data_IF_294199563013
#
_entry.id   IF_294199563013
#
_cell.length_a   1.000
_cell.length_b   1.000
_cell.length_c   1.000
_cell.angle_alpha   90.00
_cell.angle_beta   90.00
_cell.angle_gamma   90.00
#
_symmetry.space_group_name_H-M   'P 1'
#
loop_
_entity.id
_entity.type
_entity.pdbx_description
1 polymer ?
#
# COMPACT_ATOMS: atom_id res chain seq x y z
N UNK A 1 21.99 20.35 -7.69
CA UNK A 1 20.53 20.50 -8.46
C UNK A 1 19.68 20.71 -7.62
N UNK A 2 18.83 21.66 -7.82
CA UNK A 2 17.59 21.84 -6.75
C UNK A 2 16.33 21.48 -7.00
N UNK A 3 15.85 20.97 -6.69
CA UNK A 3 14.39 20.21 -7.07
C UNK A 3 13.23 20.61 -5.79
N UNK A 4 11.74 20.68 -6.83
CA UNK A 4 11.10 20.72 -5.45
C UNK A 4 9.36 19.42 -5.81
N UNK A 5 9.58 18.71 -4.56
CA UNK A 5 8.44 17.94 -4.53
C UNK A 5 7.25 18.74 -3.91
N UNK A 6 6.14 18.52 -4.47
CA UNK A 6 4.46 19.34 -4.34
C UNK A 6 3.64 18.31 -4.09
N UNK A 7 3.21 18.29 -2.81
CA UNK A 7 3.09 16.82 -2.05
C UNK A 7 4.00 16.76 -1.23
N UNK A 8 3.68 16.12 0.33
CA UNK A 8 4.05 15.65 1.31
C UNK A 8 3.54 14.86 1.49
N UNK A 9 2.44 14.08 1.15
CA UNK A 9 1.86 12.86 1.54
C UNK A 9 3.28 11.47 1.15
N UNK A 10 2.88 10.30 1.46
CA UNK A 10 3.62 9.16 1.25
C UNK A 10 4.37 9.21 0.12
N UNK A 11 3.85 9.28 -1.11
CA UNK A 11 4.91 9.07 -2.52
C UNK A 11 5.85 10.38 -2.32
N UNK A 12 5.02 11.75 -1.94
CA UNK A 12 6.43 12.79 -1.86
C UNK A 12 7.52 12.83 -1.35
N UNK A 13 7.13 12.69 0.25
CA UNK A 13 7.89 12.71 1.36
C UNK A 13 9.12 11.71 1.06
N UNK A 14 8.87 10.43 0.80
CA UNK A 14 10.00 9.44 0.31
C UNK A 14 10.35 10.01 -0.77
N UNK A 15 10.32 10.33 -1.46
CA UNK A 15 10.75 10.86 -2.89
C UNK A 15 11.61 12.13 -2.19
N UNK A 16 11.32 13.09 -1.84
CA UNK A 16 11.88 14.25 -1.67
C UNK A 16 12.85 13.65 -0.44
N UNK A 17 12.77 13.12 0.23
CA UNK A 17 13.48 12.51 1.36
C UNK A 17 14.97 11.71 0.80
N UNK A 18 14.96 10.46 -0.04
CA UNK A 18 15.50 9.97 -0.81
C UNK A 18 16.56 10.32 -2.05
N UNK A 19 16.11 12.15 -2.54
CA UNK A 19 16.18 12.78 -3.71
C UNK A 19 17.32 13.54 -2.61
N UNK A 20 17.47 14.13 -1.40
CA UNK A 20 17.88 15.13 -0.37
C UNK A 20 19.21 14.06 0.08
N UNK A 21 19.34 12.72 0.18
CA UNK A 21 20.28 11.80 0.41
C UNK A 21 21.02 11.20 -0.74
N UNK A 22 20.49 11.55 -2.03
CA UNK A 22 21.45 11.84 -3.12
C UNK A 22 22.67 13.33 -3.18
N UNK A 23 22.42 13.79 -2.26
CA UNK A 23 23.18 14.85 -2.00
C UNK A 23 22.43 16.44 -2.89
N UNK A 24 21.06 15.94 -3.71
CA UNK A 24 20.57 17.28 -4.19
C UNK A 24 19.52 17.97 -3.04
N UNK A 25 19.14 19.21 -3.63
CA UNK A 25 18.64 20.74 -3.21
C UNK A 25 17.19 20.46 -3.06
N UNK A 26 16.60 19.99 -1.71
CA UNK A 26 14.93 19.41 -1.79
C UNK A 26 14.57 20.50 -1.03
N UNK A 27 13.37 20.94 -1.86
CA UNK A 27 12.42 21.82 -1.14
C UNK A 27 10.70 20.85 -1.68
N UNK A 28 10.25 20.16 -0.53
CA UNK A 28 9.10 19.75 -0.33
C UNK A 28 7.68 20.75 0.12
N UNK A 29 6.90 20.75 -0.76
CA UNK A 29 5.95 21.71 -0.73
C UNK A 29 4.42 20.95 -0.36
N UNK A 30 3.46 21.87 0.72
CA UNK A 30 2.69 21.34 0.76
C UNK A 30 1.66 22.58 1.72
N UNK A 31 0.02 22.43 1.21
CA UNK A 31 -0.89 23.72 1.81
C UNK A 31 -1.10 23.01 3.03
N UNK A 32 -1.19 22.16 3.87
CA UNK A 32 -0.95 21.75 5.10
C UNK A 32 0.39 21.89 5.88
N UNK A 33 -0.18 23.62 6.82
CA UNK A 33 0.62 24.40 6.98
C UNK A 33 0.97 23.50 8.63
N UNK A 34 0.10 22.57 9.18
CA UNK A 34 0.21 21.39 10.19
C UNK A 34 0.92 20.85 10.11
N UNK A 35 1.07 20.02 8.88
CA UNK A 35 2.32 18.74 8.41
C UNK A 35 3.39 19.78 8.02
N UNK A 36 3.50 20.33 7.48
CA UNK A 36 4.61 21.30 7.39
C UNK A 36 5.29 21.76 8.02
N UNK A 37 5.11 21.99 9.42
CA UNK A 37 5.49 22.26 10.45
C UNK A 37 5.97 21.52 11.81
N UNK A 38 5.48 20.37 11.41
CA UNK A 38 5.59 19.28 12.03
C UNK A 38 6.81 18.62 11.49
N UNK A 39 6.83 18.47 10.16
CA UNK A 39 8.27 18.05 9.33
C UNK A 39 9.57 18.75 9.15
N UNK A 40 9.20 20.28 9.58
CA UNK A 40 10.47 20.97 9.48
C UNK A 40 10.90 20.58 11.08
N UNK A 41 10.32 19.74 11.98
CA UNK A 41 10.97 19.03 13.01
C UNK A 41 11.48 18.05 13.19
N UNK A 42 11.62 17.61 11.78
CA UNK A 42 11.36 15.99 11.71
C UNK A 42 10.49 15.05 12.35
N UNK A 43 9.09 15.22 12.71
CA UNK A 43 8.41 14.62 13.16
C UNK A 43 7.37 14.35 11.85
N UNK A 44 7.93 12.87 11.43
CA UNK A 44 7.41 12.11 10.09
C UNK A 44 5.28 11.65 10.45
N UNK A 45 4.66 12.30 9.61
CA UNK A 45 2.97 11.78 9.94
C UNK A 45 2.59 10.15 9.80
N UNK A 46 3.82 9.63 9.32
CA UNK A 46 2.91 8.22 9.44
C UNK A 46 4.25 7.16 8.67
N UNK A 47 3.83 6.26 9.46
CA UNK A 47 5.14 5.03 9.21
C UNK A 47 5.57 4.96 8.49
N UNK A 48 7.22 4.31 8.04
CA UNK A 48 8.10 4.17 7.40
C UNK A 48 9.36 3.81 7.65
N UNK A 49 9.63 2.99 7.47
CA UNK A 49 11.24 2.42 8.24
C UNK A 49 11.91 3.17 7.69
N UNK A 50 12.96 3.91 8.64
CA UNK A 50 14.28 4.55 8.24
C UNK A 50 13.82 6.24 8.01
N UNK A 51 12.57 6.43 7.60
CA UNK A 51 11.79 7.32 6.65
C UNK A 51 12.34 8.47 7.78
N UNK A 52 12.12 8.69 9.27
CA UNK A 52 12.37 10.05 10.21
C UNK A 52 13.97 9.68 10.17
N UNK A 53 14.49 8.99 10.14
CA UNK A 53 16.04 9.34 10.10
C UNK A 53 16.71 10.18 8.84
N UNK A 54 15.55 9.61 7.74
CA UNK A 54 16.06 10.29 6.52
C UNK A 54 15.82 11.56 6.32
N UNK A 55 14.73 11.85 7.04
CA UNK A 55 14.26 13.51 6.80
C UNK A 55 14.95 14.19 7.83
N UNK A 56 15.34 13.72 8.81
CA UNK A 56 15.99 14.80 9.79
C UNK A 56 17.74 14.52 9.77
N UNK A 57 18.87 13.69 9.08
CA UNK A 57 19.72 13.62 8.53
C UNK A 57 19.41 14.79 7.32
N UNK A 58 18.71 14.92 6.64
CA UNK A 58 18.20 16.00 5.17
C UNK A 58 18.18 17.51 5.84
N UNK A 59 17.46 17.63 6.98
CA UNK A 59 17.54 19.06 7.75
C UNK A 59 18.55 19.33 8.21
N UNK A 60 19.35 18.31 8.89
CA UNK A 60 20.54 18.56 9.57
C UNK A 60 21.66 19.01 8.63
N UNK A 61 21.33 18.49 7.46
CA UNK A 61 22.00 18.59 6.04
C UNK A 61 22.03 20.16 5.40
N UNK A 62 21.18 20.50 5.32
CA UNK A 62 20.42 21.63 4.80
C UNK A 62 19.79 21.45 3.36
N UNK A 63 19.78 19.83 3.40
CA UNK A 63 19.50 19.56 2.00
C UNK A 63 18.09 19.01 1.75
N UNK A 64 17.27 19.39 2.73
CA UNK A 64 15.81 18.91 2.65
C UNK A 64 15.65 20.15 3.34
N UNK A 65 14.43 20.61 2.63
CA UNK A 65 12.93 21.92 3.26
C UNK A 65 12.15 21.84 3.19
N UNK A 66 11.65 22.22 4.20
CA UNK A 66 9.84 21.86 4.01
C UNK A 66 9.24 23.62 4.13
N UNK A 67 8.00 23.45 2.87
CA UNK A 67 7.64 25.19 3.09
C UNK A 67 6.06 24.97 2.30
N UNK A 68 5.00 25.87 2.86
CA UNK A 68 3.96 25.98 2.22
C UNK A 68 3.92 27.08 1.42
N UNK A 69 5.21 27.71 0.90
CA UNK A 69 5.14 28.88 -0.09
C UNK A 69 5.19 28.49 -1.75
N UNK A 70 4.70 28.16 -2.49
CA UNK A 70 4.45 27.84 -3.63
C UNK A 70 5.66 28.56 -4.47
N UNK A 71 5.40 29.84 -4.55
CA UNK A 71 6.37 30.41 -5.04
C UNK A 71 8.23 30.05 -4.80
N UNK A 72 8.07 30.32 -3.74
CA UNK A 72 9.19 29.49 -2.90
C UNK A 72 9.96 28.08 -3.97
N UNK A 73 9.08 27.10 -3.65
CA UNK A 73 9.26 25.71 -4.34
C UNK A 73 9.69 26.01 -5.73
N UNK A 74 8.67 26.81 -6.58
CA UNK A 74 8.37 26.85 -7.91
C UNK A 74 10.06 27.40 -9.10
N UNK A 75 10.40 28.82 -8.08
CA UNK A 75 11.01 29.63 -8.70
C UNK A 75 12.43 29.11 -8.47
N UNK A 76 12.88 28.56 -7.52
CA UNK A 76 14.44 28.10 -7.24
C UNK A 76 14.59 26.73 -7.77
N UNK A 77 13.44 25.92 -8.37
CA UNK A 77 13.69 24.39 -9.00
C UNK A 77 13.98 24.30 -10.13
N UNK A 78 15.04 23.58 -10.92
CA UNK A 78 15.17 22.96 -11.96
C UNK A 78 14.29 22.06 -12.76
N UNK A 79 13.52 20.69 -11.41
CA UNK A 79 12.57 19.80 -11.99
C UNK A 79 11.75 19.88 -10.93
N UNK A 80 10.25 20.15 -11.07
CA UNK A 80 9.06 20.33 -10.06
C UNK A 80 8.60 18.80 -10.11
N UNK A 81 8.04 18.13 -8.71
CA UNK A 81 7.36 16.86 -9.25
C UNK A 81 6.48 17.24 -8.30
N UNK A 82 4.76 16.96 -9.33
CA UNK A 82 3.66 17.12 -9.13
C UNK A 82 3.62 15.51 -8.00
N UNK A 83 3.68 15.30 -6.78
CA UNK A 83 3.25 13.94 -5.94
C UNK A 83 2.22 14.29 -5.24
N UNK A 84 1.08 15.47 -5.24
CA UNK A 84 -0.09 14.73 -4.89
C UNK A 84 -0.90 14.11 -4.58
N UNK A 85 -1.94 13.73 -4.33
CA UNK A 85 -3.12 13.05 -3.96
C UNK A 85 -4.41 13.12 -5.02
N UNK A 86 -4.88 11.76 -5.81
CA UNK A 86 -5.26 11.51 -6.65
C UNK A 86 -6.50 11.08 -5.74
N UNK A 87 -7.39 11.29 -4.91
CA UNK A 87 -8.90 10.26 -4.29
C UNK A 87 -9.61 9.40 -5.21
N UNK A 88 -10.09 8.88 -5.44
CA UNK A 88 -11.55 8.44 -6.13
C UNK A 88 -12.39 9.47 -6.02
N UNK A 89 -13.48 9.92 -6.83
CA UNK A 89 -14.38 10.18 -7.01
C UNK A 89 -15.45 9.13 -7.09
N UNK A 90 -16.62 9.70 -6.53
CA UNK A 90 -18.00 8.51 -6.07
C UNK A 90 -18.15 7.61 -7.35
N UNK A 91 -18.05 8.22 -8.58
CA UNK A 91 -17.66 7.11 -9.90
C UNK A 91 -16.74 6.22 -9.85
N UNK A 92 -15.62 6.49 -9.15
CA UNK A 92 -14.19 5.85 -8.80
C UNK A 92 -13.34 6.49 -10.09
N UNK A 93 -13.67 7.41 -10.83
CA UNK A 93 -12.79 8.10 -11.58
C UNK A 93 -11.78 8.89 -10.83
N UNK A 94 -10.78 9.02 -10.99
CA UNK A 94 -9.68 10.08 -10.36
C UNK A 94 -9.70 11.29 -10.23
N UNK A 95 -9.57 11.89 -9.27
CA UNK A 95 -9.62 13.45 -8.77
C UNK A 95 -8.56 14.09 -9.11
N UNK A 96 -8.72 14.69 -10.12
CA UNK A 96 -7.33 15.77 -10.87
C UNK A 96 -7.63 17.28 -10.05
N UNK A 97 -7.98 17.47 -9.20
CA UNK A 97 -8.32 19.08 -8.65
C UNK A 97 -6.84 19.54 -8.81
N UNK A 98 -6.75 18.61 -7.22
CA UNK A 98 -5.09 19.19 -6.75
C UNK A 98 -3.44 19.21 -7.82
N UNK A 99 -3.94 18.20 -8.27
CA UNK A 99 -2.51 18.28 -9.70
C UNK A 99 -3.06 19.45 -10.67
N UNK A 100 -4.18 19.70 -10.89
CA UNK A 100 -4.09 21.13 -11.66
C UNK A 100 -4.02 22.41 -10.90
N UNK A 101 -4.53 22.63 -9.65
CA UNK A 101 -4.14 23.24 -8.72
C UNK A 101 -2.64 23.37 -8.83
N UNK A 102 -1.89 22.50 -8.72
CA UNK A 102 -0.39 22.29 -8.35
C UNK A 102 0.18 23.21 -10.26
N UNK A 103 -0.27 22.72 -11.10
CA UNK A 103 -0.10 23.47 -12.40
C UNK A 103 -0.30 24.84 -12.49
N UNK A 104 -1.60 25.33 -12.28
CA UNK A 104 -1.64 26.89 -12.12
C UNK A 104 -0.78 27.66 -11.02
N UNK A 105 -0.16 26.71 -10.27
CA UNK A 105 0.65 27.23 -9.29
C UNK A 105 1.99 27.54 -9.77
N UNK A 106 2.28 26.57 -10.60
CA UNK A 106 3.73 26.70 -11.07
C UNK A 106 3.35 27.41 -12.34
N UNK A 107 2.33 27.37 -13.39
CA UNK A 107 2.28 28.78 -14.03
C UNK A 107 2.44 30.25 -13.81
N UNK A 108 2.18 30.21 -12.49
CA UNK A 108 1.96 31.69 -12.08
C UNK A 108 3.74 32.17 -11.78
N UNK A 109 4.00 31.37 -10.72
CA UNK A 109 5.38 31.56 -10.24
C UNK A 109 6.59 31.24 -10.82
N UNK A 110 6.63 30.39 -12.07
CA UNK A 110 7.57 29.61 -13.17
C UNK A 110 8.39 31.04 -13.93
N UNK A 111 9.59 31.31 -13.89
CA UNK A 111 10.53 32.64 -14.42
C UNK A 111 11.70 32.40 -15.05
N UNK A 112 11.53 30.97 -15.80
CA UNK A 112 12.46 30.05 -16.89
C UNK A 112 11.86 28.74 -16.62
N UNK A 113 13.02 28.08 -17.61
CA UNK A 113 12.98 26.37 -18.03
C UNK A 113 12.53 25.73 -16.81
N UNK A 114 11.75 25.09 -17.03
CA UNK A 114 11.45 23.94 -15.95
C UNK A 114 10.98 22.40 -16.47
N UNK A 115 11.25 21.37 -15.70
CA UNK A 115 10.75 20.03 -15.74
C UNK A 115 9.86 19.83 -15.15
N UNK A 116 8.79 19.50 -15.59
CA UNK A 116 7.58 19.02 -14.47
C UNK A 116 7.04 17.83 -14.91
N UNK A 117 7.58 17.03 -13.73
CA UNK A 117 7.45 15.80 -13.23
C UNK A 117 5.98 15.18 -12.68
N UNK A 118 5.13 14.40 -13.16
CA UNK A 118 3.90 14.30 -12.66
C UNK A 118 4.49 12.84 -12.10
N UNK A 119 4.08 12.61 -10.77
CA UNK A 119 4.08 11.59 -9.90
C UNK A 119 3.31 10.63 -9.32
N UNK A 120 2.59 11.60 -8.95
CA UNK A 120 1.13 11.35 -8.94
C UNK A 120 0.55 10.34 -9.64
N UNK A 121 -0.13 9.09 -9.28
CA UNK A 121 -0.82 7.97 -10.33
C UNK A 121 -1.95 8.83 -10.77
N UNK A 122 -2.24 9.16 -12.69
CA UNK A 122 -2.59 10.48 -13.29
C UNK A 122 -3.26 9.44 -14.19
N UNK A 123 -4.70 9.41 -14.88
CA UNK A 123 -5.05 9.14 -15.71
C UNK A 123 -4.44 9.31 -16.81
N UNK A 124 -4.04 8.36 -18.27
CA UNK A 124 -4.30 8.64 -19.61
C UNK A 124 -4.31 10.30 -20.12
N UNK A 125 -3.58 10.93 -20.72
CA UNK A 125 -3.63 12.09 -21.26
C UNK A 125 -3.72 13.28 -20.44
N UNK A 126 -3.57 13.00 -18.67
CA UNK A 126 -3.03 13.94 -17.89
C UNK A 126 -2.16 15.18 -17.58
N UNK A 127 -1.32 14.85 -18.61
CA UNK A 127 0.25 15.00 -18.86
C UNK A 127 -0.02 16.38 -19.74
N UNK A 128 -1.01 16.07 -21.03
CA UNK A 128 -1.14 17.06 -21.79
C UNK A 128 -2.63 18.03 -20.84
N UNK A 129 -3.27 17.56 -20.28
CA UNK A 129 -3.45 18.63 -19.76
C UNK A 129 -3.44 19.25 -19.00
N UNK A 130 -2.29 18.86 -17.61
CA UNK A 130 -0.87 19.32 -17.28
C UNK A 130 -0.54 21.00 -17.87
N UNK A 131 0.28 20.26 -19.19
CA UNK A 131 0.58 21.45 -20.61
C UNK A 131 -0.17 22.33 -20.73
N UNK A 132 -1.68 21.88 -20.99
CA UNK A 132 -2.48 22.91 -21.03
C UNK A 132 -3.22 24.22 -19.88
N UNK A 133 -3.27 23.67 -18.75
CA UNK A 133 -3.09 24.28 -17.63
C UNK A 133 -2.34 25.22 -17.28
N UNK A 134 -1.09 24.69 -17.60
CA UNK A 134 0.24 25.65 -17.77
C UNK A 134 0.60 26.88 -18.72
N UNK A 135 0.10 26.09 -19.79
CA UNK A 135 -0.08 26.89 -21.33
C UNK A 135 -0.78 28.49 -20.72
N UNK A 136 -2.08 28.20 -20.07
CA UNK A 136 -3.40 29.05 -20.16
C UNK A 136 -2.90 29.71 -19.38
N UNK A 137 -2.21 29.59 -18.33
CA UNK A 137 -2.01 30.39 -16.68
C UNK A 137 -0.88 31.06 -16.08
N UNK A 138 0.25 31.12 -17.48
CA UNK A 138 1.57 31.53 -17.31
C UNK A 138 1.50 33.14 -17.21
N UNK A 139 2.13 33.33 -16.22
CA UNK A 139 2.28 34.80 -15.70
C UNK A 139 3.14 35.58 -16.81
N UNK A 140 4.12 34.78 -16.94
CA UNK A 140 5.54 35.18 -17.98
C UNK A 140 5.90 33.88 -18.81
N UNK A 141 5.83 34.27 -19.94
CA UNK A 141 6.11 33.20 -21.19
C UNK A 141 7.64 32.67 -21.03
N UNK A 142 7.34 31.46 -20.78
CA UNK A 142 8.42 30.48 -20.04
C UNK A 142 8.41 28.73 -21.01
N UNK A 143 9.38 28.04 -21.09
CA UNK A 143 9.49 27.08 -21.94
C UNK A 143 9.39 26.00 -20.96
N UNK A 144 8.83 25.17 -21.00
CA UNK A 144 8.76 23.98 -19.94
C UNK A 144 8.63 22.66 -20.97
N UNK A 145 8.54 22.03 -19.82
CA UNK A 145 9.05 19.86 -20.61
C UNK A 145 7.87 19.07 -19.15
N UNK A 146 6.58 18.45 -19.85
CA UNK A 146 6.43 17.53 -19.02
C UNK A 146 6.37 16.48 -18.88
N UNK A 147 6.73 15.35 -18.10
CA UNK A 147 7.44 14.36 -17.68
C UNK A 147 5.97 13.75 -16.73
N UNK A 148 5.53 12.27 -17.26
CA UNK A 148 5.32 11.58 -16.21
C UNK A 148 6.00 10.30 -16.19
N UNK A 149 6.80 10.48 -14.58
CA UNK A 149 7.07 9.62 -14.23
C UNK A 149 6.81 8.85 -12.98
N UNK A 150 5.67 7.75 -13.11
CA UNK A 150 5.07 7.37 -11.99
C UNK A 150 5.90 6.43 -11.19
N UNK A 151 5.42 6.54 -9.96
CA UNK A 151 6.06 5.73 -8.76
C UNK A 151 5.72 4.18 -8.19
N UNK A 152 6.36 2.93 -8.09
CA UNK A 152 5.73 2.14 -7.85
C UNK A 152 6.31 1.47 -6.66
N UNK A 153 6.92 2.30 -5.85
CA UNK A 153 7.07 2.02 -3.77
C UNK A 153 5.86 1.17 -3.67
N UNK A 154 6.10 0.26 -2.52
CA UNK A 154 5.34 -0.43 -1.92
C UNK A 154 5.33 0.37 -0.40
N UNK A 155 4.14 0.48 0.02
CA UNK A 155 4.24 0.86 1.56
C UNK A 155 5.04 0.37 2.35
N UNK A 156 5.66 0.39 3.48
CA UNK A 156 6.17 -0.64 4.31
C UNK A 156 8.32 -0.59 4.05
N UNK A 157 8.11 -0.35 3.20
CA UNK A 157 9.34 -0.49 1.89
C UNK A 157 9.69 0.60 0.93
N UNK A 158 9.16 1.58 0.73
CA UNK A 158 9.60 2.75 0.03
C UNK A 158 10.59 3.23 -0.20
N UNK A 159 11.32 3.20 0.99
CA UNK A 159 12.64 3.59 0.76
C UNK A 159 13.85 2.55 0.13
N UNK A 160 13.60 1.39 0.57
CA UNK A 160 14.14 0.04 -0.18
C UNK A 160 14.15 0.33 -2.04
N UNK A 161 12.79 0.53 -2.05
CA UNK A 161 11.73 0.36 -2.97
C UNK A 161 12.75 1.52 -4.34
N UNK A 162 12.50 2.79 -3.67
CA UNK A 162 12.72 3.27 -4.21
C UNK A 162 14.29 3.91 -4.65
N UNK A 163 15.43 3.22 -3.46
CA UNK A 163 16.74 3.37 -3.75
C UNK A 163 17.16 2.38 -4.79
N UNK A 164 16.50 0.96 -5.10
CA UNK A 164 16.77 -0.20 -5.70
C UNK A 164 15.28 -0.04 -6.77
N UNK A 165 14.77 0.39 -7.22
CA UNK A 165 13.77 0.12 -8.27
C UNK A 165 14.28 -0.54 -8.99
N UNK A 166 13.16 -1.66 -9.67
CA UNK A 166 13.00 -2.57 -10.93
C UNK A 166 13.29 -1.93 -11.90
N UNK A 167 12.99 -0.64 -12.16
CA UNK A 167 12.89 0.01 -13.37
C UNK A 167 12.50 1.51 -12.80
N UNK A 168 12.98 2.81 -13.16
CA UNK A 168 12.43 3.58 -13.33
C UNK A 168 11.83 4.39 -14.63
N UNK A 169 10.81 4.75 -14.99
CA UNK A 169 9.82 5.39 -15.77
C UNK A 169 10.14 6.54 -16.44
N UNK A 170 10.54 7.15 -17.15
CA UNK A 170 10.37 8.49 -17.91
C UNK A 170 9.35 8.52 -19.01
N UNK A 171 8.00 9.09 -18.72
CA UNK A 171 7.66 9.55 -19.91
C UNK A 171 7.35 10.72 -20.46
N UNK A 172 8.41 11.34 -22.01
CA UNK A 172 8.24 12.42 -22.36
C UNK A 172 8.86 12.47 -23.89
N UNK A 173 8.10 13.56 -24.50
CA UNK A 173 8.80 14.01 -26.07
C UNK A 173 9.45 14.93 -26.34
N UNK A 174 10.18 15.30 -24.97
CA UNK A 174 11.75 15.74 -24.96
C UNK A 174 12.57 15.14 -24.40
N UNK A 175 13.75 15.58 -25.28
CA UNK A 175 15.33 14.70 -25.62
C UNK A 175 16.13 16.20 -23.82
N UNK A 176 15.66 17.20 -24.22
CA UNK A 176 16.41 17.99 -22.43
C UNK A 176 15.83 17.45 -21.56
N UNK A 177 14.52 17.04 -21.05
CA UNK A 177 13.28 16.61 -20.11
C UNK A 177 14.01 15.23 -19.52
N UNK A 178 14.39 13.97 -20.83
CA UNK A 178 14.82 12.99 -20.72
C UNK A 178 16.32 13.28 -19.73
N UNK A 179 17.49 13.61 -20.35
CA UNK A 179 18.40 14.11 -19.73
C UNK A 179 18.89 14.33 -18.42
N UNK A 180 17.71 15.08 -18.43
CA UNK A 180 17.69 16.44 -16.68
C UNK A 180 17.52 15.04 -15.62
N UNK A 181 15.84 14.06 -16.30
CA UNK A 181 15.68 13.18 -15.22
C UNK A 181 16.54 11.88 -15.22
N UNK A 182 17.42 11.69 -16.12
CA UNK A 182 18.43 11.01 -16.27
C UNK A 182 19.27 10.78 -15.08
N UNK A 183 19.86 12.55 -14.75
CA UNK A 183 20.79 12.89 -14.14
C UNK A 183 20.55 13.46 -12.81
N UNK A 184 19.40 13.11 -12.41
CA UNK A 184 18.14 12.93 -11.18
C UNK A 184 18.44 11.99 -10.32
N UNK A 185 18.25 11.00 -11.44
CA UNK A 185 18.14 9.39 -11.00
C UNK A 185 19.41 8.36 -10.73
N UNK A 186 20.41 9.15 -11.43
CA UNK A 186 22.07 8.55 -11.89
C UNK A 186 22.68 7.91 -10.38
N UNK A 187 22.62 8.68 -9.30
CA UNK A 187 22.98 8.32 -8.20
C UNK A 187 22.58 6.51 -7.82
N UNK A 188 21.42 6.45 -8.47
CA UNK A 188 20.45 5.13 -7.88
C UNK A 188 21.91 4.15 -8.08
N UNK A 189 22.54 3.85 -9.26
CA UNK A 189 23.34 2.92 -9.81
C UNK A 189 24.65 3.34 -10.07
N UNK A 190 25.94 2.32 -9.51
CA UNK A 190 27.18 3.21 -10.22
C UNK A 190 27.69 2.83 -11.45
N UNK A 191 26.55 1.78 -12.46
CA UNK A 191 27.02 0.93 -13.66
C UNK A 191 25.76 1.47 -14.61
N UNK A 192 24.87 1.19 -14.13
CA UNK A 192 23.22 1.69 -15.03
C UNK A 192 22.26 1.86 -14.04
N UNK A 193 21.26 2.72 -13.99
CA UNK A 193 19.90 2.20 -13.68
C UNK A 193 18.91 2.05 -14.91
N UNK A 194 17.97 1.31 -14.03
CA UNK A 194 17.18 0.68 -15.24
C UNK A 194 15.84 1.54 -15.49
N UNK A 195 16.41 2.30 -17.10
CA UNK A 195 15.31 3.64 -17.34
C UNK A 195 14.52 2.88 -18.65
N UNK A 196 13.07 3.08 -18.37
CA UNK A 196 12.57 2.90 -19.67
C UNK A 196 11.45 4.13 -20.07
N UNK A 197 12.60 4.80 -21.07
CA UNK A 197 12.14 6.11 -21.76
C UNK A 197 10.81 5.94 -22.98
N UNK A 198 9.37 6.38 -22.53
CA UNK A 198 8.67 6.38 -23.75
C UNK A 198 8.09 7.77 -23.89
N UNK A 199 7.05 7.74 -24.19
CA UNK A 199 6.19 8.41 -24.60
C UNK A 199 4.97 9.10 -22.95
N UNK A 200 4.55 10.13 -22.96
CA UNK A 200 3.44 10.46 -21.54
C UNK A 200 2.31 9.38 -21.50
N UNK A 201 1.22 9.06 -22.83
CA UNK A 201 0.46 8.29 -22.42
C UNK A 201 0.71 7.05 -22.03
N UNK A 202 2.02 6.30 -22.37
CA UNK A 202 2.61 4.74 -22.23
C UNK A 202 2.75 4.60 -21.02
N UNK A 203 3.86 6.10 -20.22
CA UNK A 203 4.23 6.25 -18.93
C UNK A 203 2.89 6.15 -17.96
N UNK A 204 1.72 6.55 -18.17
CA UNK A 204 1.04 7.17 -17.36
C UNK A 204 -0.01 5.92 -17.39
N UNK A 205 -0.14 4.68 -18.30
CA UNK A 205 -0.77 3.80 -18.58
C UNK A 205 -0.14 2.54 -17.90
N UNK A 206 1.27 2.70 -17.92
CA UNK A 206 2.39 1.27 -17.19
C UNK A 206 2.08 1.26 -15.85
N UNK A 207 1.75 2.30 -14.87
CA UNK A 207 1.23 2.29 -13.90
C UNK A 207 0.34 1.77 -13.40
N UNK A 208 -1.32 1.81 -14.44
CA UNK A 208 -2.22 1.56 -14.18
C UNK A 208 -2.69 -0.20 -14.47
N UNK A 209 -1.83 -0.30 -15.64
CA UNK A 209 -1.44 -1.53 -15.60
C UNK A 209 -0.49 -2.78 -15.13
N UNK A 210 0.25 -1.97 -14.18
CA UNK A 210 0.89 -2.68 -13.30
C UNK A 210 0.55 -3.27 -12.33
N UNK A 211 -0.33 -1.81 -11.86
CA UNK A 211 -0.78 -2.11 -10.53
C UNK A 211 -2.51 -2.88 -10.93
N UNK A 212 -3.35 -3.23 -11.60
CA UNK A 212 -4.24 -3.54 -11.84
C UNK A 212 -3.43 -5.44 -12.10
N UNK A 213 -3.05 -5.67 -12.92
CA UNK A 213 -2.06 -6.97 -12.76
C UNK A 213 -1.61 -7.09 -11.73
N UNK A 214 -1.23 -6.74 -10.57
CA UNK A 214 -0.60 -7.14 -9.21
C UNK A 214 -1.49 -7.18 -8.34
N UNK A 215 -3.17 -6.69 -8.16
CA UNK A 215 -4.48 -7.14 -8.10
C UNK A 215 -5.47 -7.56 -8.42
N UNK A 216 -5.14 -8.24 -9.90
CA UNK A 216 -5.45 -9.33 -10.48
C UNK A 216 -4.79 -10.74 -10.13
N UNK A 217 -3.50 -10.55 -9.69
CA UNK A 217 -2.81 -11.89 -8.97
C UNK A 217 -3.01 -12.10 -7.83
N UNK A 218 -3.46 -11.51 -7.07
CA UNK A 218 -3.60 -11.79 -5.39
C UNK A 218 -5.54 -12.04 -5.80
N UNK A 219 -6.07 -11.43 -6.48
CA UNK A 219 -7.86 -11.87 -6.55
C UNK A 219 -7.96 -13.94 -7.42
N UNK A 220 -7.13 -13.54 -8.26
CA UNK A 220 -6.77 -15.11 -8.92
C UNK A 220 -5.99 -16.04 -7.49
N UNK A 221 -5.33 -15.79 -6.86
CA UNK A 221 -4.58 -16.64 -6.24
C UNK A 221 -5.77 -16.95 -4.96
N UNK A 222 -6.31 -16.02 -4.56
CA UNK A 222 -7.50 -15.97 -3.67
C UNK A 222 -8.36 -17.04 -3.92
N UNK A 223 -8.97 -17.12 -5.22
CA UNK A 223 -9.92 -17.51 -5.79
C UNK A 223 -9.60 -19.09 -6.38
N UNK A 224 -8.19 -19.56 -6.31
CA UNK A 224 -7.79 -20.57 -6.57
C UNK A 224 -7.54 -21.40 -4.65
N UNK A 225 -7.54 -19.97 -3.89
CA UNK A 225 -7.31 -21.04 -2.60
C UNK A 225 -8.42 -21.14 -1.80
N UNK A 226 -9.85 -20.63 -2.44
CA UNK A 226 -11.41 -21.03 -2.08
C UNK A 226 -11.91 -22.20 -2.70
N UNK A 227 -11.41 -22.15 -4.13
CA UNK A 227 -11.13 -23.79 -4.80
C UNK A 227 -10.63 -24.94 -4.10
N UNK A 228 -9.28 -25.37 -3.61
CA UNK A 228 -8.55 -25.58 -2.80
C UNK A 228 -9.16 -26.11 -1.67
N UNK A 229 -9.94 -25.12 -0.63
CA UNK A 229 -10.51 -26.08 0.10
C UNK A 229 -11.88 -26.54 -0.30
N UNK A 230 -12.36 -26.11 -1.40
CA UNK A 230 -13.75 -27.15 -1.87
C UNK A 230 -13.25 -28.93 -2.63
N UNK A 231 -11.82 -28.79 -2.73
CA UNK A 231 -11.42 -29.69 -3.72
C UNK A 231 -9.98 -30.76 -2.69
N UNK A 232 -9.69 -30.57 -1.34
CA UNK A 232 -9.15 -31.05 -0.54
C UNK A 232 -7.83 -30.43 -1.05
N UNK A 233 -7.41 -29.63 -1.76
CA UNK A 233 -5.80 -28.77 -2.52
C UNK A 233 -5.03 -28.10 -1.29
N UNK A 234 -4.28 -28.05 -1.61
CA UNK A 234 -3.19 -26.88 -0.63
C UNK A 234 -3.09 -25.39 -1.48
N UNK A 235 -3.20 -24.34 -1.24
CA UNK A 235 -2.94 -23.14 -2.35
C UNK A 235 -1.56 -22.51 -2.25
N UNK A 236 -1.17 -23.07 -1.07
CA UNK A 236 0.33 -22.46 -0.87
C UNK A 236 1.34 -23.44 -1.75
N UNK A 237 1.33 -25.19 -1.95
CA UNK A 237 1.68 -25.82 -2.62
C UNK A 237 1.57 -25.64 -3.95
N UNK A 238 -0.09 -25.34 -4.24
CA UNK A 238 -0.22 -24.64 -5.83
C UNK A 238 0.46 -23.51 -6.10
N UNK A 239 0.21 -22.49 -5.49
CA UNK A 239 1.39 -20.91 -5.49
C UNK A 239 2.59 -20.90 -6.07
N UNK A 240 3.05 -22.22 -4.77
CA UNK A 240 4.73 -22.65 -5.19
C UNK A 240 4.90 -23.28 -5.89
N UNK A 241 4.84 -24.39 -6.48
CA UNK A 241 4.66 -24.64 -7.95
C UNK A 241 4.28 -23.78 -9.23
N UNK A 242 3.32 -23.33 -9.22
CA UNK A 242 3.20 -22.04 -10.31
C UNK A 242 3.96 -20.93 -10.55
N UNK A 243 4.51 -20.42 -9.40
CA UNK A 243 5.74 -19.28 -9.13
C UNK A 243 6.99 -19.92 -9.58
N UNK A 244 7.25 -21.07 -10.10
CA UNK A 244 8.79 -21.49 -10.37
C UNK A 244 8.57 -21.50 -11.90
N UNK A 245 7.25 -21.37 -12.35
CA UNK A 245 7.12 -20.83 -13.54
C UNK A 245 7.85 -19.24 -14.19
N UNK A 246 9.09 -19.23 -14.59
CA UNK A 246 9.78 -17.59 -14.55
C UNK A 246 8.47 -16.93 -15.59
N UNK A 247 7.85 -17.16 -16.40
CA UNK A 247 6.44 -16.90 -16.83
C UNK A 247 5.47 -15.70 -15.87
N UNK A 248 5.25 -16.49 -14.97
CA UNK A 248 4.49 -16.21 -13.80
C UNK A 248 4.96 -15.52 -12.88
N UNK A 249 6.12 -15.98 -12.01
CA UNK A 249 6.75 -15.47 -10.92
C UNK A 249 6.42 -15.54 -9.62
N UNK A 250 7.10 -16.10 -8.91
CA UNK A 250 6.53 -16.28 -7.26
C UNK A 250 5.85 -15.31 -6.46
N UNK A 251 6.14 -13.91 -6.97
CA UNK A 251 5.95 -12.71 -5.84
C UNK A 251 4.29 -12.60 -6.21
N UNK A 252 3.65 -11.98 -5.18
CA UNK A 252 2.13 -11.90 -5.37
C UNK A 252 0.97 -12.90 -5.74
N UNK A 253 1.40 -13.85 -5.01
CA UNK A 253 1.01 -15.28 -5.05
C UNK A 253 0.50 -15.94 -3.75
N UNK A 254 0.32 -15.17 -2.49
CA UNK A 254 -0.01 -15.39 -1.60
C UNK A 254 -1.67 -15.08 -1.29
N UNK A 255 -2.04 -15.97 -1.06
CA UNK A 255 -3.71 -15.99 -0.68
C UNK A 255 -3.96 -14.97 0.85
N UNK A 256 -5.02 -14.62 1.03
CA UNK A 256 -5.21 -14.66 2.45
C UNK A 256 -6.45 -13.23 1.91
N UNK A 257 -6.89 -12.26 2.93
CA UNK A 257 -8.45 -11.51 3.58
C UNK A 257 -9.04 -10.76 2.30
N UNK A 258 -8.09 -10.75 1.30
CA UNK A 258 -8.08 -9.66 -0.15
C UNK A 258 -6.91 -8.60 0.37
N UNK A 259 -6.81 -7.84 -0.45
CA UNK A 259 -5.93 -6.59 -0.56
C UNK A 259 -7.11 -5.33 -0.64
N UNK A 260 -5.99 -4.53 0.03
CA UNK A 260 -6.04 -3.09 0.40
C UNK A 260 -5.50 -2.22 0.31
N UNK A 261 -5.59 -0.99 0.95
CA UNK A 261 -4.33 0.45 1.10
C UNK A 261 -4.82 0.99 -0.06
N UNK A 262 -4.23 2.44 0.05
CA UNK A 262 -4.64 3.91 -0.79
C UNK A 262 -4.08 3.06 -2.43
N UNK A 263 -3.63 1.92 -2.93
CA UNK A 263 -3.14 2.46 -4.57
C UNK A 263 -4.17 0.90 -4.68
N UNK A 264 -4.12 -0.32 -4.82
CA UNK A 264 -5.02 -1.72 -5.62
C UNK A 264 -6.31 -0.78 -5.66
N UNK A 265 -7.24 -0.55 -4.61
CA UNK A 265 -8.56 -0.42 -5.14
C UNK A 265 -8.58 1.11 -6.05
N UNK A 266 -8.27 1.77 -5.66
CA UNK A 266 -8.19 2.85 -6.23
C UNK A 266 -7.82 2.72 -7.75
N UNK A 267 -6.70 2.05 -8.23
CA UNK A 267 -6.48 2.34 -9.40
C UNK A 267 -6.61 1.60 -10.37
N UNK A 268 -7.44 0.69 -9.52
CA UNK A 268 -8.25 -0.59 -10.53
C UNK A 268 -9.94 0.16 -10.68
N UNK A 269 -10.40 0.71 -9.92
CA UNK A 269 -11.68 1.35 -10.29
C UNK A 269 -11.33 2.92 -11.29
N UNK A 270 -10.46 3.38 -11.10
CA UNK A 270 -9.89 4.38 -12.15
C UNK A 270 -9.31 3.74 -13.18
N UNK A 271 -8.74 2.65 -13.97
CA UNK A 271 -8.52 1.92 -14.74
C UNK A 271 -9.97 1.35 -15.49
N UNK A 272 -10.80 0.76 -14.85
CA UNK A 272 -12.26 0.65 -15.28
C UNK A 272 -12.81 1.80 -15.60
N UNK A 273 -13.05 3.09 -15.36
CA UNK A 273 -13.34 4.12 -15.78
C UNK A 273 -12.74 4.86 -16.62
N UNK A 274 -11.21 4.56 -17.17
CA UNK A 274 -10.75 5.13 -18.00
C UNK A 274 -11.02 3.91 -19.67
N UNK A 275 -10.80 2.50 -19.45
CA UNK A 275 -12.06 1.82 -20.20
C UNK A 275 -13.60 1.96 -20.75
N UNK A 276 -14.28 2.60 -19.55
CA UNK A 276 -15.60 2.81 -20.16
C UNK A 276 -15.81 4.05 -20.79
N UNK A 277 -15.12 5.48 -20.79
CA UNK A 277 -14.44 6.23 -20.64
C UNK A 277 -14.30 6.26 -22.36
N UNK A 278 -13.25 5.22 -22.67
CA UNK A 278 -12.96 5.08 -24.03
C UNK A 278 -14.04 3.70 -24.64
N UNK A 279 -14.92 3.60 -24.04
CA UNK A 279 -15.75 2.46 -24.98
C UNK A 279 -15.02 0.90 -24.68
N UNK A 280 -14.64 0.83 -24.11
CA UNK A 280 -13.83 -0.38 -23.27
C UNK A 280 -14.34 -0.79 -22.09
N UNK A 281 -14.70 -2.41 -22.13
CA UNK A 281 -14.87 -3.00 -20.94
C UNK A 281 -13.57 -3.62 -20.16
N UNK A 282 -13.20 -3.30 -19.24
CA UNK A 282 -12.05 -3.92 -18.43
C UNK A 282 -12.45 -5.16 -17.78
N UNK A 283 -13.16 -6.08 -18.28
CA UNK A 283 -13.52 -7.54 -18.52
C UNK A 283 -12.58 -8.22 -16.57
N UNK A 284 -11.17 -8.10 -16.90
CA UNK A 284 -10.41 -8.95 -16.12
C UNK A 284 -10.31 -7.99 -14.77
N UNK A 285 -10.12 -6.79 -15.09
CA UNK A 285 -10.25 -5.62 -13.99
C UNK A 285 -11.44 -5.67 -12.61
N UNK A 286 -12.04 -5.75 -13.87
CA UNK A 286 -13.52 -5.66 -12.57
C UNK A 286 -14.20 -7.40 -12.19
N UNK A 287 -13.14 -8.09 -12.87
CA UNK A 287 -13.40 -9.53 -11.95
C UNK A 287 -12.61 -9.60 -10.72
N UNK A 288 -11.48 -8.79 -10.93
CA UNK A 288 -10.45 -9.05 -9.72
C UNK A 288 -11.14 -7.89 -8.87
N UNK A 289 -11.54 -7.11 -8.90
CA UNK A 289 -12.47 -6.21 -8.14
C UNK A 289 -13.86 -6.83 -7.32
N UNK A 290 -14.48 -7.51 -8.04
CA UNK A 290 -15.54 -8.53 -7.26
C UNK A 290 -15.13 -9.50 -6.70
N UNK A 291 -14.08 -10.10 -6.96
CA UNK A 291 -13.16 -11.48 -6.35
C UNK A 291 -12.71 -11.00 -5.19
N UNK A 292 -12.34 -9.63 -4.81
CA UNK A 292 -11.28 -8.92 -3.98
C UNK A 292 -12.69 -8.62 -2.63
N UNK A 293 -13.75 -8.29 -3.15
CA UNK A 293 -14.50 -7.30 -2.49
C UNK A 293 -15.22 -8.94 -1.50
N UNK A 294 -15.21 -9.92 -2.68
CA UNK A 294 -16.44 -11.51 -2.12
C UNK A 294 -15.35 -11.91 -0.92
N UNK A 295 -14.06 -11.65 -1.45
CA UNK A 295 -13.05 -12.61 -0.40
C UNK A 295 -13.29 -11.67 0.93
N UNK A 296 -13.23 -10.75 1.35
CA UNK A 296 -13.58 -9.88 2.61
C UNK A 296 -14.42 -10.85 3.20
N UNK A 297 -15.73 -10.74 3.07
CA UNK A 297 -16.96 -11.37 3.04
C UNK A 297 -16.73 -13.11 3.86
N UNK A 298 -16.15 -13.69 2.47
CA UNK A 298 -15.73 -15.14 2.91
C UNK A 298 -15.17 -15.44 3.70
N UNK A 299 -13.95 -14.35 4.45
CA UNK A 299 -13.13 -14.36 5.54
C UNK A 299 -13.50 -14.63 6.91
N UNK A 300 -15.18 -13.65 6.80
CA UNK A 300 -16.15 -13.20 8.03
C UNK A 300 -16.80 -14.64 7.96
N UNK A 301 -17.66 -15.27 6.88
CA UNK A 301 -18.06 -16.63 6.93
C UNK A 301 -17.10 -17.69 7.91
N UNK A 302 -15.98 -18.09 7.10
CA UNK A 302 -15.00 -18.59 7.64
C UNK A 302 -14.60 -18.38 9.01
N UNK A 303 -14.65 -17.54 9.78
CA UNK A 303 -14.33 -16.78 11.21
C UNK A 303 -16.07 -17.21 12.13
N UNK A 304 -16.87 -16.95 11.09
CA UNK A 304 -18.77 -17.59 11.70
C UNK A 304 -18.72 -18.84 11.72
N UNK A 305 -18.47 -19.60 11.33
CA UNK A 305 -18.36 -21.36 10.79
C UNK A 305 -17.44 -21.45 11.84
N UNK A 306 -16.02 -21.12 12.10
CA UNK A 306 -15.12 -21.95 12.68
C UNK A 306 -15.36 -21.47 13.98
N UNK A 307 -15.86 -20.79 14.55
CA UNK A 307 -16.15 -20.33 15.95
C UNK A 307 -17.55 -21.00 16.38
N UNK A 308 -18.62 -21.42 15.93
CA UNK A 308 -19.60 -22.24 15.75
C UNK A 308 -21.20 -20.90 15.82
N UNK A 309 -20.77 -20.05 15.34
CA UNK A 309 -21.32 -18.23 15.61
C UNK A 309 -20.49 -17.32 16.04
N UNK A 310 -21.28 -15.88 15.88
CA UNK A 310 -20.54 -15.01 16.45
C UNK A 310 -21.12 -14.01 17.65
N UNK A 311 -22.46 -14.04 17.83
CA UNK A 311 -23.38 -13.55 18.85
C UNK A 311 -22.66 -13.71 20.29
N UNK A 312 -22.07 -12.58 21.04
CA UNK A 312 -21.38 -13.30 22.48
C UNK A 312 -19.56 -13.38 22.47
N UNK A 313 -19.34 -13.37 21.37
CA UNK A 313 -18.51 -14.38 21.38
C UNK A 313 -17.02 -13.15 21.51
N UNK A 314 -16.01 -13.40 22.36
CA UNK A 314 -14.73 -12.09 21.93
C UNK A 314 -14.02 -12.92 20.91
N UNK A 315 -13.62 -12.54 19.94
CA UNK A 315 -12.63 -12.61 18.90
C UNK A 315 -10.96 -11.70 19.58
N UNK A 316 -9.96 -12.30 19.64
CA UNK A 316 -8.44 -11.69 19.35
C UNK A 316 -8.39 -11.36 18.35
N UNK A 317 -8.31 -10.04 17.61
CA UNK A 317 -7.73 -9.92 16.20
C UNK A 317 -6.20 -9.39 16.09
N UNK A 318 -4.87 -9.60 15.11
CA UNK A 318 -4.07 -9.15 15.24
C UNK A 318 -4.04 -8.60 13.84
N UNK A 319 -3.68 -7.84 14.12
CA UNK A 319 -2.94 -6.90 12.85
C UNK A 319 -4.28 -6.27 12.22
N UNK A 320 -4.29 -4.49 11.95
CA UNK A 320 -5.26 -3.61 11.55
C UNK A 320 -4.91 -3.03 10.46
N UNK A 321 -3.48 -2.35 10.10
CA UNK A 321 -3.19 -2.41 8.75
C UNK A 321 -3.39 -3.31 7.83
N UNK A 322 -3.79 -2.46 6.16
CA UNK A 322 -3.89 -3.30 5.25
C UNK A 322 -2.52 -4.70 5.36
N UNK A 323 -1.59 -3.84 5.30
CA UNK A 323 0.13 -4.68 5.28
C UNK A 323 0.55 -4.92 6.02
N UNK A 324 1.73 -5.25 6.64
CA UNK A 324 2.87 -4.61 7.51
C UNK A 324 3.98 -3.61 6.95
N UNK A 325 4.33 -3.29 8.31
CA UNK A 325 5.18 -2.01 8.25
C UNK A 325 4.59 -0.86 7.84
N UNK A 326 3.19 -0.45 7.95
CA UNK A 326 2.60 1.00 7.58
C UNK A 326 1.35 0.96 8.86
N UNK A 327 0.87 2.47 9.25
CA UNK A 327 0.12 2.40 9.79
C UNK A 327 -1.17 2.88 8.99
N UNK A 328 -1.32 2.76 7.68
CA UNK A 328 -2.32 3.13 6.79
C UNK A 328 -3.26 1.35 7.08
N UNK A 329 -4.82 2.31 7.12
CA UNK A 329 -5.95 1.11 7.01
C UNK A 329 -6.94 1.98 6.10
N UNK A 330 -6.40 2.75 5.11
CA UNK A 330 -7.87 2.83 4.10
C UNK A 330 -7.51 1.05 2.92
N UNK A 331 -8.94 0.72 2.61
CA UNK A 331 -9.04 -0.27 2.57
C UNK A 331 -8.53 -1.28 3.11
N UNK A 332 -8.45 -1.36 4.71
CA UNK A 332 -7.96 -2.37 4.86
C UNK A 332 -8.80 -3.93 5.34
N UNK A 333 -8.38 -4.75 4.95
CA UNK A 333 -9.41 -6.34 4.99
C UNK A 333 -9.51 -6.30 6.27
N UNK A 334 -8.48 -5.82 7.35
CA UNK A 334 -8.81 -5.80 9.03
C UNK A 334 -9.81 -5.35 9.37
N UNK A 335 -9.80 -3.54 8.86
CA UNK A 335 -11.25 -3.05 9.46
C UNK A 335 -12.29 -3.72 8.97
N UNK A 336 -12.25 -3.98 7.51
CA UNK A 336 -13.98 -4.44 7.18
C UNK A 336 -13.70 -5.90 7.71
N UNK A 337 -13.23 -6.67 7.96
CA UNK A 337 -13.51 -7.78 9.34
C UNK A 337 -14.45 -7.68 10.26
N UNK A 338 -13.06 -6.82 11.48
CA UNK A 338 -13.71 -6.14 12.57
C UNK A 338 -15.41 -5.68 12.77
N UNK A 339 -15.55 -4.61 11.01
CA UNK A 339 -16.86 -4.04 11.27
C UNK A 339 -17.88 -4.90 11.37
N UNK A 340 -17.76 -6.09 10.73
CA UNK A 340 -18.85 -7.14 10.18
C UNK A 340 -18.60 -7.77 11.59
N UNK A 341 -17.53 -8.41 12.52
CA UNK A 341 -17.73 -8.80 13.78
C UNK A 341 -18.26 -8.21 14.74
N UNK A 342 -18.32 -6.96 14.92
CA UNK A 342 -19.09 -6.04 15.92
C UNK A 342 -20.30 -6.08 15.17
N UNK A 343 -20.90 -5.70 14.46
CA UNK A 343 -21.95 -5.73 13.82
C UNK A 343 -22.94 -7.42 13.78
N UNK A 344 -22.11 -8.37 14.16
CA UNK A 344 -22.84 -10.11 14.12
C UNK A 344 -22.80 -9.89 16.12
N UNK A 345 -22.34 -8.60 16.45
CA UNK A 345 -22.56 -9.18 18.32
C UNK A 345 -21.44 -9.73 18.93
N UNK A 346 -20.23 -10.11 18.11
CA UNK A 346 -18.68 -9.84 18.70
C UNK A 346 -17.90 -8.65 19.95
N UNK A 347 -17.25 -9.02 20.98
CA UNK A 347 -16.59 -8.11 21.30
C UNK A 347 -14.92 -8.76 20.19
N UNK A 348 -14.61 -7.31 19.85
CA UNK A 348 -13.43 -7.61 19.77
C UNK A 348 -12.35 -6.92 20.02
N UNK A 349 -11.07 -7.59 20.81
CA UNK A 349 -9.81 -7.42 20.94
C UNK A 349 -8.36 -7.40 20.03
N UNK A 350 -8.36 -5.95 19.81
CA UNK A 350 -7.19 -5.91 19.00
C UNK A 350 -5.90 -5.50 19.16
N UNK A 351 -5.14 -5.62 18.53
CA UNK A 351 -3.52 -5.32 18.77
C UNK A 351 -3.15 -4.75 16.80
N UNK A 352 -2.45 -4.16 17.05
CA UNK A 352 -1.45 -3.59 15.66
C UNK A 352 -0.31 -2.83 16.49
N UNK A 353 0.78 -3.20 15.60
CA UNK A 353 2.13 -2.54 16.72
C UNK A 353 2.11 -1.22 16.08
N UNK A 354 1.72 -0.89 14.92
CA UNK A 354 1.33 0.75 14.23
C UNK A 354 0.56 1.65 14.13
N UNK A 355 -0.87 1.01 14.15
CA UNK A 355 -1.89 1.01 13.52
C UNK A 355 -3.25 1.53 14.57
N UNK A 356 -3.03 1.28 16.14
CA UNK A 356 -3.99 1.29 16.61
C UNK A 356 -4.57 2.37 16.95
N UNK A 357 -3.80 3.64 16.92
CA UNK A 357 -4.52 5.24 17.37
C UNK A 357 -5.27 5.03 16.03
N UNK A 358 -4.70 5.41 14.84
CA UNK A 358 -5.77 5.28 13.86
C UNK A 358 -6.76 4.56 13.59
N UNK A 359 -6.42 3.15 14.21
CA UNK A 359 -7.66 1.68 13.95
C UNK A 359 -8.89 2.54 15.22
N UNK A 360 -8.76 2.62 16.00
CA UNK A 360 -9.43 3.05 17.48
C UNK A 360 -10.38 4.13 17.07
N UNK A 361 -9.46 5.37 15.94
CA UNK A 361 -10.17 6.49 15.75
C UNK A 361 -11.48 6.20 15.13
N UNK A 362 -11.08 4.69 13.39
CA UNK A 362 -11.64 4.17 13.04
C UNK A 362 -12.99 3.90 13.40
N UNK A 363 -12.94 2.66 14.07
CA UNK A 363 -13.81 1.54 15.02
C UNK A 363 -13.46 2.02 16.34
N UNK A 364 -14.52 2.68 17.24
CA UNK A 364 -14.30 3.43 18.06
C UNK A 364 -14.53 1.55 19.23
N UNK A 365 -15.38 0.93 18.42
CA UNK A 365 -16.23 0.23 19.13
C UNK A 365 -15.23 -1.48 19.54
N UNK A 366 -13.53 -1.37 18.71
CA UNK A 366 -12.78 -2.16 19.32
C UNK A 366 -12.25 -1.57 20.53
N UNK A 367 -11.81 -3.26 21.08
CA UNK A 367 -11.10 -2.81 22.68
C UNK A 367 -9.66 -3.29 22.46
N UNK A 368 -8.96 -1.49 22.58
CA UNK A 368 -7.24 -2.23 22.78
C UNK A 368 -6.70 -2.70 23.37
N UNK A 369 -5.63 -3.79 22.84
CA UNK A 369 -5.18 -4.26 23.90
C UNK A 369 -3.65 -3.87 23.59
N UNK A 370 -2.87 -3.89 24.98
CA UNK A 370 -0.95 -3.64 24.49
C UNK A 370 -0.07 -4.25 23.83
N UNK A 371 -0.52 -5.46 23.86
CA UNK A 371 0.28 -6.50 23.25
C UNK A 371 -0.75 -7.69 22.48
N UNK A 372 0.17 -8.54 21.85
CA UNK A 372 -0.46 -9.48 20.76
C UNK A 372 -1.29 -10.76 22.01
N UNK A 373 -0.80 -10.95 23.51
CA UNK A 373 -1.22 -11.63 24.29
C UNK A 373 -2.17 -11.08 24.98
N UNK A 374 -2.59 -9.82 25.03
CA UNK A 374 -3.35 -9.30 25.81
C UNK A 374 -4.51 -9.17 24.76
N UNK A 375 -4.55 -9.27 23.38
CA UNK A 375 -5.51 -9.35 22.62
C UNK A 375 -6.24 -10.69 22.82
N UNK A 376 -5.60 -11.77 23.21
CA UNK A 376 -6.18 -13.04 23.45
C UNK A 376 -6.73 -13.68 24.60
N UNK A 377 -6.64 -12.64 25.31
CA UNK A 377 -6.91 -12.73 27.05
C UNK A 377 -8.50 -12.91 26.89
N UNK A 378 -9.20 -14.08 27.54
CA UNK A 378 -10.32 -14.87 27.78
C UNK A 378 -11.04 -14.39 26.54
N UNK A 379 -10.10 -14.39 25.40
CA UNK A 379 -11.26 -14.18 24.10
C UNK A 379 -11.57 -16.05 23.79
N UNK A 380 -12.43 -16.69 22.83
CA UNK A 380 -13.03 -17.29 22.28
C UNK A 380 -12.58 -17.84 20.85
N UNK A 381 -11.79 -17.11 20.11
CA UNK A 381 -10.57 -17.51 19.46
C UNK A 381 -9.92 -16.47 18.96
N UNK A 382 -8.35 -16.61 18.54
CA UNK A 382 -7.19 -15.52 17.62
C UNK A 382 -7.50 -15.59 15.95
N UNK A 383 -7.88 -14.36 15.99
CA UNK A 383 -7.58 -14.00 14.20
C UNK A 383 -6.52 -13.47 13.72
N UNK A 384 -5.68 -14.16 13.02
CA UNK A 384 -4.48 -12.99 12.17
C UNK A 384 -5.03 -12.51 11.15
N UNK A 385 -4.72 -11.29 11.17
CA UNK A 385 -5.37 -10.79 9.70
C UNK A 385 -4.11 -10.13 8.82
N UNK A 386 -2.73 -9.51 9.73
CA UNK A 386 -1.81 -9.02 9.03
C UNK A 386 -0.63 -9.80 9.40
N UNK A 387 0.17 -9.78 8.41
CA UNK A 387 1.36 -10.81 8.71
C UNK A 387 2.72 -9.98 9.50
N UNK A 388 2.59 -9.22 10.46
CA UNK A 388 3.68 -8.47 10.55
C UNK A 388 5.05 -9.45 11.50
N UNK A 389 6.02 -9.43 11.27
CA UNK A 389 7.38 -9.52 11.51
C UNK A 389 7.32 -10.75 13.27
N UNK A 390 6.78 -9.99 13.71
CA UNK A 390 6.45 -10.31 15.32
C UNK A 390 5.09 -11.36 15.51
N UNK A 391 4.25 -11.30 14.74
CA UNK A 391 3.47 -12.44 14.75
C UNK A 391 3.83 -13.65 14.29
N UNK A 392 4.78 -13.70 14.11
CA UNK A 392 5.73 -15.41 13.20
C UNK A 392 6.13 -16.21 14.62
N UNK A 393 6.31 -15.48 15.44
CA UNK A 393 6.95 -16.41 16.15
C UNK A 393 6.37 -15.85 17.68
N UNK A 394 5.11 -16.07 17.94
CA UNK A 394 3.96 -15.62 19.09
C UNK A 394 4.94 -16.75 20.47
N UNK A 395 4.62 -16.99 21.91
CA UNK A 395 4.33 -17.54 22.01
C UNK A 395 3.15 -18.53 22.34
N UNK A 396 3.02 -19.11 21.97
CA UNK A 396 2.37 -19.88 21.39
C UNK A 396 1.58 -21.21 22.75
N UNK A 397 2.59 -21.63 24.38
CA UNK A 397 1.54 -21.43 25.18
C UNK A 397 1.10 -20.67 25.93
N UNK A 398 1.74 -19.64 26.11
CA UNK A 398 0.90 -18.56 26.20
C UNK A 398 -0.40 -18.38 26.06
N UNK A 399 -0.12 -17.97 24.40
CA UNK A 399 -1.80 -17.80 23.82
C UNK A 399 -2.60 -18.97 24.40
N UNK A 400 -2.14 -20.10 24.04
CA UNK A 400 -3.19 -21.33 24.45
C UNK A 400 -3.40 -21.53 25.80
N UNK A 401 -2.92 -20.70 26.86
CA UNK A 401 -3.31 -20.90 28.67
C UNK A 401 -4.24 -19.54 28.51
N UNK A 402 -4.21 -18.19 27.63
CA UNK A 402 -5.08 -17.03 27.62
C UNK A 402 -6.30 -16.93 27.21
N UNK A 403 -6.48 -18.10 25.97
CA UNK A 403 -7.46 -18.59 25.43
C UNK A 403 -8.89 -19.24 25.76
N UNK A 404 -9.98 -19.20 25.92
CA UNK A 404 -11.17 -20.46 26.54
C UNK A 404 -11.20 -21.26 25.36
N UNK A 405 -10.43 -21.06 24.18
CA UNK A 405 -10.86 -22.51 23.43
C UNK A 405 -9.63 -22.67 22.20
N UNK A 406 -8.14 -22.98 22.94
CA UNK A 406 -7.32 -23.16 21.43
C UNK A 406 -7.61 -23.22 19.66
N UNK A 407 -8.24 -21.93 19.57
CA UNK A 407 -8.83 -21.83 18.34
C UNK A 407 -7.85 -20.72 17.81
N UNK A 408 -7.50 -20.89 16.63
CA UNK A 408 -6.88 -19.89 15.79
C UNK A 408 -7.08 -20.25 14.19
N UNK A 409 -7.52 -18.73 13.46
CA UNK A 409 -7.76 -18.76 12.41
C UNK A 409 -6.57 -17.36 12.07
N UNK A 410 -6.00 -18.07 10.93
CA UNK A 410 -4.72 -17.25 10.62
C UNK A 410 -4.98 -17.09 8.73
N UNK A 411 -5.55 -15.79 8.61
CA UNK A 411 -6.17 -15.08 7.51
C UNK A 411 -5.39 -15.08 6.36
N UNK A 412 -3.76 -15.19 6.75
CA UNK A 412 -2.13 -14.95 6.28
C UNK A 412 -1.70 -16.05 5.69
N UNK A 413 -1.87 -17.81 6.00
CA UNK A 413 -1.16 -18.75 6.32
C UNK A 413 0.35 -18.60 6.48
N UNK A 414 0.56 -17.95 7.83
CA UNK A 414 1.63 -17.68 8.58
C UNK A 414 2.75 -18.46 9.10
N UNK A 415 1.20 -19.99 9.38
CA UNK A 415 1.46 -21.37 10.55
C UNK A 415 1.38 -22.02 9.53
N UNK A 416 1.97 -22.67 9.85
CA UNK A 416 1.77 -24.45 9.25
C UNK A 416 0.94 -25.45 10.36
N UNK A 417 0.05 -25.87 9.34
CA UNK A 417 -0.99 -26.75 9.88
C UNK A 417 -0.87 -27.88 11.04
N UNK A 418 0.06 -28.81 10.99
CA UNK A 418 0.11 -30.10 11.54
C UNK A 418 1.18 -29.47 12.81
N UNK A 419 1.87 -28.16 12.51
CA UNK A 419 2.66 -27.83 13.75
C UNK A 419 1.51 -27.09 14.81
N UNK A 420 0.62 -26.14 14.17
CA UNK A 420 -0.54 -25.71 15.39
C UNK A 420 -1.40 -26.64 15.68
N UNK A 421 -1.56 -27.60 14.84
CA UNK A 421 -2.23 -29.27 15.56
C UNK A 421 -1.22 -29.63 16.47
N UNK A 422 -0.02 -29.85 16.47
CA UNK A 422 0.72 -30.52 17.24
C UNK A 422 1.14 -29.66 18.74
N UNK A 423 0.96 -28.75 18.47
CA UNK A 423 0.56 -27.68 19.69
C UNK A 423 -0.39 -27.29 20.40
N UNK A 424 -1.56 -28.29 20.00
CA UNK A 424 -3.07 -28.52 20.45
C UNK A 424 -3.99 -27.42 20.05
N UNK A 425 -3.89 -26.42 18.93
CA UNK A 425 -4.70 -25.61 18.15
C UNK A 425 -5.72 -26.10 17.41
N UNK A 426 -6.98 -26.05 17.15
CA UNK A 426 -7.96 -26.01 16.29
C UNK A 426 -7.59 -24.98 15.29
N UNK A 427 -6.75 -25.21 14.45
CA UNK A 427 -5.96 -24.22 13.26
C UNK A 427 -6.77 -24.65 12.10
N UNK A 428 -7.35 -23.06 11.32
CA UNK A 428 -7.77 -22.59 10.38
C UNK A 428 -6.93 -21.51 9.44
N UNK A 429 -6.95 -22.00 7.81
CA UNK A 429 -6.41 -20.94 7.36
C UNK A 429 -7.26 -20.74 6.01
N UNK A 430 -5.97 -20.07 5.00
CA UNK A 430 -7.01 -20.02 3.60
C UNK A 430 -6.55 -20.81 2.87
N UNK A 431 -7.23 -21.86 2.07
CA UNK A 431 -6.55 -22.62 0.66
C UNK A 431 -6.00 -23.88 1.32
N UNK A 432 -6.00 -23.92 2.33
CA UNK A 432 -4.93 -25.15 2.87
C UNK A 432 -6.11 -25.94 3.97
N UNK A 433 -5.93 -27.56 4.09
CA UNK A 433 -6.68 -28.06 5.16
C UNK A 433 -6.52 -28.25 5.65
N UNK A 434 -7.78 -28.03 6.57
CA UNK A 434 -8.17 -27.72 8.18
C UNK A 434 -7.44 -29.03 9.30
N UNK A 435 -6.75 -28.49 9.97
CA UNK A 435 -6.28 -29.39 11.09
C UNK A 435 -6.82 -29.58 12.38
N UNK A 436 -7.22 -31.01 13.10
CA UNK A 436 -7.38 -30.45 14.68
C UNK A 436 -6.75 -31.07 15.65
N UNK A 437 -6.58 -30.61 16.84
CA UNK A 437 -5.32 -31.78 17.66
C UNK A 437 -5.75 -33.38 17.59
N UNK A 438 -4.97 -34.06 17.48
CA UNK A 438 -5.38 -35.36 17.18
C UNK A 438 -5.28 -35.67 18.82
N UNK A 439 -6.55 -36.55 19.09
CA UNK A 439 -6.66 -37.43 20.50
C UNK A 439 -5.57 -37.83 20.50
N UNK A 440 -4.70 -37.93 21.72
CA UNK A 440 -3.86 -38.43 22.36
C UNK A 440 -4.29 -39.81 22.76
N UNK A 441 -3.93 -40.65 21.90
CA UNK A 441 -4.25 -42.15 21.81
C UNK A 441 -4.02 -42.40 23.53
N UNK A 442 -4.67 -43.17 24.11
CA UNK A 442 -4.18 -43.72 25.41
C UNK A 442 -3.35 -44.42 25.06
N UNK A 443 -2.23 -44.33 25.49
CA UNK A 443 -0.91 -45.34 25.82
C UNK A 443 -1.59 -46.70 26.13
N UNK A 444 -1.91 -47.72 25.35
CA UNK A 444 -2.02 -48.97 25.41
C UNK A 444 -0.97 -49.35 26.55
N UNK A 445 -1.49 -49.80 27.75
CA UNK A 445 -0.69 -50.19 29.11
C UNK A 445 -0.08 -51.55 28.51
N UNK A 446 1.10 -51.35 28.94
CA UNK A 446 2.07 -53.11 28.96
C UNK A 446 3.15 -52.03 29.51
#
# INVERSE_FOLDING_TARGET
>A
MQISIIGTGYVGLVTGACFAEFGLNVICMDTDSRRIGRLEKGDVPFYEPGLTELVTKGLRENRLTFTTDVAKAVGQAQAIFIAVGTPSRTDGSADLSYVEEVGRGIAKHMTGYKVIATKSTVPVGTGEKIRDVIHAHQSTRCRFDIVSNPEFLREGSAIEDFLRPNRVVIGTDSNEAVAIMKDLYRPLYLIETPFVVTDIASAEMIKYASNAFLATKISFINEIANLCEKVGADVQVVAKAMGLDHRIGSKFLHAGPGFGGSCFPKDLAALIQIGEAAGLEMQIAEAAARINERQRLQMVDKIRDTMGGLKGKTVGLLGLSFKPNTNDLRESPALAIAEQLLAAGCSVRVYDPEAMEEGIKTLPAMIPCADAYDAVQDADGLVLVTEWNQFRNLDFERIKKALRHPLFIDLRNVYEPDRMAALGFHYVSVGRPSTSPQAKSPKAGA
#
